data_IF_328255475328
#
_entry.id   IF_328255475328
#
_cell.length_a   1.000
_cell.length_b   1.000
_cell.length_c   1.000
_cell.angle_alpha   90.00
_cell.angle_beta   90.00
_cell.angle_gamma   90.00
#
_symmetry.space_group_name_H-M   'P 1'
#
loop_
_entity.id
_entity.type
_entity.pdbx_description
1 polymer ?
#
# COMPACT_ATOMS: atom_id res chain seq x y z
N UNK A 1 4.96 -14.51 -3.36
CA UNK A 1 4.34 -15.24 -2.45
C UNK A 1 4.34 -16.86 -2.95
N UNK A 2 4.47 -17.53 -3.66
CA UNK A 2 4.95 -18.76 -4.27
C UNK A 2 6.48 -19.00 -3.30
N UNK A 3 7.49 -18.56 -3.68
CA UNK A 3 9.03 -18.49 -2.96
C UNK A 3 8.88 -18.31 -1.51
N UNK A 4 7.53 -18.12 -1.15
CA UNK A 4 7.60 -17.84 0.51
C UNK A 4 6.67 -18.93 0.98
N UNK A 5 6.13 -20.05 0.10
CA UNK A 5 5.23 -21.16 0.82
C UNK A 5 4.05 -21.20 0.71
N UNK A 6 3.20 -20.44 -0.13
CA UNK A 6 1.77 -20.27 -0.39
C UNK A 6 1.32 -20.99 -1.43
N UNK A 7 0.31 -21.52 -1.41
CA UNK A 7 0.20 -22.59 -2.48
C UNK A 7 -0.63 -21.73 -3.67
N UNK A 8 0.02 -21.89 -4.81
CA UNK A 8 -0.41 -21.02 -5.99
C UNK A 8 -1.89 -21.33 -5.98
N UNK A 9 -2.47 -22.37 -6.21
CA UNK A 9 -4.37 -22.71 -6.08
C UNK A 9 -5.35 -21.79 -4.68
N UNK A 10 -4.13 -21.15 -4.02
CA UNK A 10 -5.07 -19.97 -2.63
C UNK A 10 -4.83 -18.80 -2.86
N UNK A 11 -3.99 -18.63 -4.07
CA UNK A 11 -3.81 -16.90 -4.63
C UNK A 11 -4.92 -16.72 -5.17
N UNK A 12 -5.64 -15.73 -5.26
CA UNK A 12 -6.63 -14.74 -5.99
C UNK A 12 -6.19 -14.08 -6.25
N UNK A 13 -5.89 -13.25 -7.93
CA UNK A 13 -5.36 -11.82 -7.89
C UNK A 13 -6.95 -10.95 -7.55
N UNK A 14 -7.18 -9.73 -7.81
CA UNK A 14 -7.96 -8.60 -7.45
C UNK A 14 -7.20 -7.62 -8.56
N UNK A 15 -7.94 -6.88 -8.56
CA UNK A 15 -7.66 -5.63 -9.28
C UNK A 15 -8.16 -4.26 -9.34
N UNK A 16 -8.52 -3.98 -7.99
CA UNK A 16 -9.63 -2.45 -7.46
C UNK A 16 -9.04 -3.19 -5.85
N UNK A 17 -9.18 -1.90 -5.31
CA UNK A 17 -9.48 -1.70 -4.29
C UNK A 17 -11.24 -2.25 -3.44
N UNK A 18 -11.92 -2.15 -3.91
CA UNK A 18 -13.15 -2.26 -3.85
C UNK A 18 -13.50 -4.07 -4.26
N UNK A 19 -12.57 -4.53 -5.11
CA UNK A 19 -12.91 -6.02 -5.38
C UNK A 19 -12.13 -6.74 -3.98
N UNK A 20 -10.82 -5.79 -3.58
CA UNK A 20 -10.35 -6.32 -2.56
C UNK A 20 -11.01 -6.27 -1.02
N UNK A 21 -12.08 -5.31 -0.91
CA UNK A 21 -13.00 -5.02 -0.18
C UNK A 21 -14.02 -6.14 0.20
N UNK A 22 -14.59 -6.43 -1.33
CA UNK A 22 -15.89 -7.48 -1.25
C UNK A 22 -15.15 -8.80 -1.39
N UNK A 23 -13.96 -9.72 -2.00
CA UNK A 23 -13.67 -10.57 -1.29
C UNK A 23 -13.09 -10.84 0.08
N UNK A 24 -12.83 -9.51 0.63
CA UNK A 24 -12.16 -9.48 2.43
C UNK A 24 -13.61 -10.11 3.07
N UNK A 25 -14.67 -8.87 2.69
CA UNK A 25 -15.72 -8.84 3.47
C UNK A 25 -16.96 -9.91 3.59
N UNK A 26 -16.84 -10.39 1.82
CA UNK A 26 -17.39 -12.02 2.34
C UNK A 26 -16.50 -13.06 2.17
N UNK A 27 -15.27 -12.55 3.07
CA UNK A 27 -14.48 -14.11 3.77
C UNK A 27 -14.12 -14.75 2.57
N UNK A 28 -14.05 -14.18 1.56
CA UNK A 28 -13.29 -15.31 -0.02
C UNK A 28 -11.76 -15.14 -0.01
N UNK A 29 -11.08 -14.48 0.74
CA UNK A 29 -10.11 -14.14 1.18
C UNK A 29 -9.98 -14.10 3.13
N UNK A 30 -8.74 -14.69 3.39
CA UNK A 30 -7.75 -14.46 4.91
C UNK A 30 -7.26 -13.18 5.29
N UNK A 31 -6.43 -12.48 3.80
CA UNK A 31 -5.46 -11.77 4.12
C UNK A 31 -5.40 -11.44 2.13
N UNK A 32 -5.11 -9.99 2.00
CA UNK A 32 -4.45 -9.25 1.06
C UNK A 32 -2.95 -9.32 0.76
N UNK A 33 -2.33 -8.93 -0.03
CA UNK A 33 -1.20 -8.56 -0.11
C UNK A 33 -0.32 -8.01 -1.40
N UNK A 34 -0.06 -6.45 -1.48
CA UNK A 34 0.12 -5.23 -2.06
C UNK A 34 1.01 -4.39 -1.26
N UNK A 35 1.37 -3.38 -2.45
CA UNK A 35 2.42 -2.58 -1.40
C UNK A 35 1.33 -1.73 -0.52
N UNK A 36 2.10 -1.26 0.45
CA UNK A 36 1.68 -0.30 1.99
C UNK A 36 0.90 1.02 1.48
N UNK A 37 0.92 1.70 0.23
CA UNK A 37 0.37 2.59 -0.28
C UNK A 37 -1.17 2.29 -0.45
N UNK A 38 -1.11 1.10 -1.48
CA UNK A 38 -2.81 0.89 -1.61
C UNK A 38 -3.86 0.72 -0.46
N UNK A 39 -2.86 -0.63 0.80
CA UNK A 39 -3.46 -0.47 1.94
C UNK A 39 -3.88 0.99 3.11
N UNK A 40 -2.63 1.91 2.39
CA UNK A 40 -3.23 3.11 3.15
C UNK A 40 -4.77 3.89 2.40
N UNK A 41 -5.03 3.69 1.77
CA UNK A 41 -6.10 4.07 0.65
C UNK A 41 -7.27 2.89 0.95
N UNK A 42 -6.96 1.92 0.91
CA UNK A 42 -7.79 0.90 1.71
C UNK A 42 -8.42 0.88 3.11
N UNK A 43 -8.05 1.09 3.87
CA UNK A 43 -7.82 1.85 5.64
C UNK A 43 -8.84 2.98 5.52
N UNK A 44 -8.21 4.04 4.75
CA UNK A 44 -8.86 5.62 4.72
C UNK A 44 -9.93 5.12 4.05
N UNK A 45 -10.40 4.40 3.18
CA UNK A 45 -11.90 4.36 2.79
C UNK A 45 -13.13 3.86 3.80
N UNK A 46 -12.15 2.41 3.75
CA UNK A 46 -12.75 1.37 4.80
C UNK A 46 -12.83 1.32 6.39
N UNK A 47 -12.13 2.41 6.86
CA UNK A 47 -11.92 2.58 8.76
C UNK A 47 -11.29 1.64 9.24
N UNK A 48 -11.39 1.28 10.35
CA UNK A 48 -11.13 0.50 11.23
C UNK A 48 -11.46 -1.45 10.67
N UNK A 49 -12.40 -1.62 9.60
CA UNK A 49 -12.36 -2.99 9.24
C UNK A 49 -11.62 -3.65 8.53
N UNK A 50 -10.34 -2.98 8.41
CA UNK A 50 -8.68 -3.94 8.52
C UNK A 50 -7.94 -3.33 8.99
N UNK A 51 -7.03 -4.03 8.90
CA UNK A 51 -5.70 -3.72 10.04
C UNK A 51 -4.65 -4.72 8.78
N UNK A 52 -3.40 -3.26 8.67
CA UNK A 52 -2.49 -4.12 8.73
C UNK A 52 -1.59 -4.83 9.55
N UNK A 53 -1.15 -6.14 9.16
CA UNK A 53 -0.09 -6.69 10.04
C UNK A 53 1.26 -7.31 9.74
N UNK A 54 1.79 -7.39 10.94
CA UNK A 54 3.31 -7.44 10.69
C UNK A 54 3.69 -9.13 10.86
N UNK A 55 4.69 -9.34 10.52
CA UNK A 55 5.65 -9.33 9.47
C UNK A 55 5.68 -8.42 8.18
N UNK A 56 6.09 -7.32 7.68
CA UNK A 56 5.77 -6.58 6.43
C UNK A 56 6.96 -7.06 5.18
N UNK A 57 6.18 -7.56 4.05
CA UNK A 57 7.33 -8.00 2.90
C UNK A 57 7.92 -6.68 2.29
N UNK A 58 8.89 -6.38 2.69
CA UNK A 58 9.42 -5.42 1.74
C UNK A 58 9.43 -5.37 0.44
N UNK A 59 9.07 -4.31 -0.33
CA UNK A 59 9.11 -4.42 -1.89
C UNK A 59 10.19 -3.74 -1.99
N UNK A 60 10.36 -3.39 -3.32
CA UNK A 60 11.54 -2.80 -3.48
C UNK A 60 11.05 -1.48 -4.04
N UNK A 61 10.22 -0.86 -4.13
CA UNK A 61 8.82 0.48 -4.26
C UNK A 61 8.27 0.53 -5.59
N UNK A 62 8.39 2.13 -6.00
CA UNK A 62 7.85 2.54 -7.28
C UNK A 62 9.18 3.13 -7.78
N UNK A 63 9.19 3.34 -9.46
CA UNK A 63 9.94 3.50 -10.09
C UNK A 63 9.34 4.15 -11.48
N UNK A 64 10.49 5.19 -11.81
CA UNK A 64 10.35 5.54 -13.47
C UNK A 64 11.04 4.66 -14.31
N UNK A 65 10.68 4.05 -15.20
CA UNK A 65 11.30 3.32 -16.26
C UNK A 65 11.18 3.86 -17.27
N UNK A 66 12.64 3.65 -18.24
CA UNK A 66 12.69 4.59 -19.23
C UNK A 66 13.79 3.23 -19.95
N UNK A 67 13.81 3.08 -21.85
CA UNK A 67 14.41 2.29 -22.39
C UNK A 67 15.97 2.67 -21.86
N UNK A 68 16.88 1.58 -22.19
CA UNK A 68 18.23 1.11 -22.08
C UNK A 68 19.26 2.46 -22.65
N UNK A 69 19.80 3.29 -21.96
CA UNK A 69 20.55 4.23 -22.53
C UNK A 69 19.96 5.60 -22.86
N UNK A 70 18.52 5.80 -21.94
CA UNK A 70 17.76 6.68 -22.16
C UNK A 70 18.83 7.72 -21.86
N UNK A 71 18.83 9.36 -21.71
CA UNK A 71 19.19 10.21 -21.49
C UNK A 71 18.73 10.60 -20.68
N UNK A 72 17.66 10.30 -20.24
CA UNK A 72 16.63 10.96 -19.37
C UNK A 72 16.95 10.26 -18.00
N UNK A 73 17.19 9.41 -17.86
CA UNK A 73 17.77 8.56 -16.76
C UNK A 73 18.39 9.30 -15.53
N UNK A 74 19.39 9.79 -15.56
CA UNK A 74 20.25 10.63 -14.92
C UNK A 74 19.26 12.01 -14.80
N UNK A 75 18.94 12.50 -15.43
CA UNK A 75 18.33 14.29 -15.22
C UNK A 75 17.17 13.68 -14.19
N UNK A 76 16.19 12.66 -14.40
CA UNK A 76 14.77 12.64 -13.36
C UNK A 76 15.58 11.81 -12.51
N UNK A 77 16.54 10.78 -12.29
CA UNK A 77 17.46 9.95 -10.99
C UNK A 77 17.29 11.67 -10.34
N UNK A 78 18.42 12.86 -10.77
CA UNK A 78 18.46 14.17 -10.11
C UNK A 78 17.60 14.78 -9.59
N UNK A 79 16.56 15.12 -10.44
CA UNK A 79 15.37 15.62 -9.65
C UNK A 79 14.68 14.81 -8.38
N UNK A 80 14.78 13.54 -8.74
CA UNK A 80 13.55 12.74 -7.57
C UNK A 80 14.67 12.99 -6.37
N UNK A 81 15.82 13.00 -6.25
CA UNK A 81 16.79 13.24 -5.49
C UNK A 81 16.77 14.47 -4.72
N UNK A 82 16.79 15.24 -5.13
CA UNK A 82 16.64 17.08 -5.71
C UNK A 82 14.60 17.39 -4.73
N UNK A 83 14.07 16.35 -4.68
CA UNK A 83 12.59 16.51 -4.41
C UNK A 83 12.61 15.42 -3.28
N UNK A 84 13.78 14.55 -3.17
CA UNK A 84 13.59 13.88 -1.51
C UNK A 84 14.22 14.57 -0.82
N UNK A 85 15.19 15.52 -1.25
CA UNK A 85 15.97 16.12 -0.11
C UNK A 85 15.47 17.51 0.34
N UNK A 86 14.08 17.83 0.27
CA UNK A 86 13.40 18.95 0.46
C UNK A 86 11.88 18.48 1.04
N UNK A 87 10.87 19.31 1.36
CA UNK A 87 9.86 18.91 1.49
C UNK A 87 8.69 18.38 0.67
N UNK A 88 8.81 18.51 -0.83
CA UNK A 88 8.37 18.56 -1.62
C UNK A 88 7.71 16.97 -1.98
N UNK A 89 8.44 16.35 -1.44
CA UNK A 89 7.65 14.60 -1.08
C UNK A 89 7.00 14.50 -0.21
N UNK A 90 7.27 15.22 0.90
CA UNK A 90 5.84 14.81 1.83
C UNK A 90 4.86 15.77 1.39
N UNK A 91 4.82 16.88 0.84
CA UNK A 91 4.14 18.03 0.38
C UNK A 91 2.88 16.94 -0.68
N UNK A 92 3.59 16.35 -1.54
CA UNK A 92 3.23 15.21 -2.34
C UNK A 92 2.41 13.99 -1.80
N UNK A 93 2.87 13.56 -1.13
CA UNK A 93 2.32 12.61 -0.05
C UNK A 93 1.21 13.10 0.69
N UNK A 94 1.08 14.11 0.97
CA UNK A 94 0.27 14.50 2.19
C UNK A 94 -1.24 14.70 0.95
N UNK A 95 -0.70 15.70 0.06
CA UNK A 95 -1.89 16.45 -1.24
C UNK A 95 -2.85 15.09 -1.71
N UNK A 96 -2.42 13.93 -2.01
CA UNK A 96 -2.85 12.39 -2.58
C UNK A 96 -3.15 11.13 -1.75
N UNK A 97 -2.29 10.95 -0.52
CA UNK A 97 -2.53 9.65 0.12
C UNK A 97 -3.05 9.93 1.84
N UNK A 98 -2.80 11.63 2.01
CA UNK A 98 -3.91 11.69 3.26
C UNK A 98 -4.79 12.40 3.27
N UNK A 99 -5.47 12.51 2.41
CA UNK A 99 -6.96 13.10 2.21
C UNK A 99 -7.87 12.37 2.69
N UNK A 100 -7.85 11.10 3.31
CA UNK A 100 -8.94 10.32 3.65
C UNK A 100 -9.37 9.79 5.46
N UNK A 101 -9.28 10.80 6.17
CA UNK A 101 -9.39 11.01 7.37
C UNK A 101 -11.04 11.35 7.92
N UNK A 102 -11.03 12.40 6.86
CA UNK A 102 -13.09 12.87 6.71
C UNK A 102 -13.72 11.82 6.93
N UNK A 103 -14.06 11.24 8.16
CA UNK A 103 -14.97 10.25 8.15
C UNK A 103 -14.80 9.18 9.05
N UNK A 104 -13.33 8.65 8.95
CA UNK A 104 -13.16 7.33 9.88
C UNK A 104 -13.37 8.45 11.43
N UNK A 105 -13.70 7.14 12.43
CA UNK A 105 -13.66 7.12 13.88
C UNK A 105 -11.81 6.94 14.20
N UNK A 106 -11.66 7.27 15.04
CA UNK A 106 -10.27 6.81 15.38
C UNK A 106 -10.41 5.51 16.04
N UNK A 107 -9.48 4.86 15.51
CA UNK A 107 -9.43 3.52 15.44
C UNK A 107 -9.07 2.99 17.65
N UNK A 108 -10.30 2.20 17.16
CA UNK A 108 -10.55 1.74 18.87
C UNK A 108 -9.02 1.19 19.25
N UNK A 109 -8.63 1.62 20.79
CA UNK A 109 -6.87 0.61 20.89
C UNK A 109 -7.53 -0.48 21.47
N UNK A 110 -8.55 -1.23 21.68
CA UNK A 110 -8.46 -2.63 22.08
C UNK A 110 -7.91 -3.23 20.85
N UNK A 111 -8.22 -2.93 19.80
CA UNK A 111 -7.47 -3.95 18.38
C UNK A 111 -6.16 -3.93 18.15
N UNK A 112 -5.59 -3.60 19.21
CA UNK A 112 -3.59 -3.44 19.25
C UNK A 112 -3.54 -4.93 19.91
N UNK A 113 -4.41 -5.18 21.22
CA UNK A 113 -4.21 -5.94 22.46
C UNK A 113 -4.38 -7.41 21.83
N UNK A 114 -5.41 -7.71 21.16
CA UNK A 114 -5.75 -8.59 20.90
C UNK A 114 -5.44 -9.97 19.89
N UNK A 115 -4.72 -10.02 19.44
CA UNK A 115 -3.55 -10.72 18.48
C UNK A 115 -2.74 -11.06 19.09
N UNK A 116 -2.68 -12.19 19.91
CA UNK A 116 -1.80 -13.29 20.99
C UNK A 116 -2.28 -14.80 21.00
#
# INVERSE_FOLDING_TARGET
>A
LKNKGFQESKLKPYDSIEECHMLMSSRKIAAAFDEEVYFKVLLSKYCSKYAMVEPYFKSAGFGFVFPKNSPLTRDVSMAILQLSEGDEMQHIEKKWLNKQSHGCPDPNPDLSHGLG
#
